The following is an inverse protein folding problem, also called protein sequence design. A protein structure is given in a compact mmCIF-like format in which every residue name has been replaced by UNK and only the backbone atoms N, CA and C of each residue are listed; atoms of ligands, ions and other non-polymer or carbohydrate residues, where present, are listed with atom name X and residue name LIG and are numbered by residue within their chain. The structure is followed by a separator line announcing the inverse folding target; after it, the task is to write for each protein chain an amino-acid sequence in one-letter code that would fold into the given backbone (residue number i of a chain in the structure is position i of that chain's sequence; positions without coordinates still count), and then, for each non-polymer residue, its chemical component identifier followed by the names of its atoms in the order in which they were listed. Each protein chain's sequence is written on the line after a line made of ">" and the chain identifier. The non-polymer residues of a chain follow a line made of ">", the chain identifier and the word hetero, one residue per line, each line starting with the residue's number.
data_IF_821104549910
#
_entry.id   IF_821104549910
#
_cell.length_a   1.000
_cell.length_b   1.000
_cell.length_c   1.000
_cell.angle_alpha   90.00
_cell.angle_beta   90.00
_cell.angle_gamma   90.00
#
_symmetry.space_group_name_H-M   'P 1'
#
loop_
_entity.id
_entity.type
_entity.pdbx_description
1 polymer ?
#
# COMPACT_ATOMS: atom_id res chain seq x y z
N UNK A 1 2.44 13.80 -1.04
CA UNK A 1 3.21 12.76 -2.09
C UNK A 1 2.48 11.47 -2.93
N UNK A 2 2.22 11.26 -4.23
CA UNK A 2 1.46 10.81 -4.97
C UNK A 2 1.40 9.16 -4.81
N UNK A 3 0.86 8.41 -4.18
CA UNK A 3 0.52 7.17 -4.57
C UNK A 3 0.09 6.90 -6.01
N UNK A 4 1.43 5.48 -6.55
CA UNK A 4 1.04 4.79 -7.70
C UNK A 4 -0.87 4.32 -8.17
N UNK A 5 -0.96 4.17 -9.15
CA UNK A 5 -1.90 3.77 -9.73
C UNK A 5 -2.54 2.46 -8.94
N UNK A 6 -3.95 2.12 -8.04
CA UNK A 6 -4.22 1.09 -7.14
C UNK A 6 -5.13 0.45 -7.62
N UNK A 7 -5.56 0.96 -9.33
CA UNK A 7 -6.87 0.32 -9.91
C UNK A 7 -6.66 -0.58 -10.60
N UNK A 8 -5.16 -1.64 -10.79
CA UNK A 8 -4.76 -3.09 -11.40
C UNK A 8 -5.03 -3.90 -10.33
N UNK A 9 -4.24 -3.70 -9.25
CA UNK A 9 -4.06 -4.45 -7.77
C UNK A 9 -5.38 -4.69 -7.24
N UNK A 10 -6.29 -3.87 -6.90
CA UNK A 10 -7.67 -3.48 -6.34
C UNK A 10 -8.54 -4.31 -7.38
N UNK A 11 -8.39 -4.22 -9.01
CA UNK A 11 -9.05 -5.58 -9.67
C UNK A 11 -9.26 -6.81 -9.61
N UNK A 12 -8.10 -6.81 -9.54
CA UNK A 12 -7.64 -8.47 -8.77
C UNK A 12 -8.07 -8.63 -7.56
N UNK A 13 -8.00 -8.05 -6.50
CA UNK A 13 -7.91 -8.78 -5.37
C UNK A 13 -9.69 -8.67 -5.35
N UNK A 14 -10.81 -7.60 -5.85
CA UNK A 14 -12.43 -7.82 -6.10
C UNK A 14 -12.89 -8.92 -7.07
N UNK A 15 -11.81 -9.50 -7.84
CA UNK A 15 -11.89 -10.62 -8.48
C UNK A 15 -11.94 -11.54 -7.61
N UNK A 16 -10.81 -12.02 -6.78
CA UNK A 16 -10.25 -12.70 -5.90
C UNK A 16 -11.93 -13.01 -4.74
N UNK A 17 -12.01 -12.30 -4.01
CA UNK A 17 -12.53 -12.07 -3.38
C UNK A 17 -14.27 -12.13 -3.76
N UNK A 18 -14.54 -11.61 -4.38
CA UNK A 18 -16.26 -11.35 -5.06
C UNK A 18 -16.76 -12.53 -6.14
N UNK A 19 -15.43 -12.92 -6.45
CA UNK A 19 -15.48 -14.28 -7.60
C UNK A 19 -17.22 -14.45 -8.37
N UNK A 20 -18.13 -14.95 -8.44
CA UNK A 20 -19.44 -15.42 -9.00
C UNK A 20 -20.14 -14.50 -8.37
N UNK A 21 -20.29 -13.52 -7.33
CA UNK A 21 -20.81 -12.50 -6.06
C UNK A 21 -21.10 -13.20 -4.48
N UNK A 22 -21.23 -11.80 -4.25
CA UNK A 22 -21.67 -11.97 -2.52
C UNK A 22 -22.76 -12.00 -1.99
N UNK A 23 -22.74 -13.83 -1.81
CA UNK A 23 -23.86 -14.55 -1.46
C UNK A 23 -24.54 -13.58 -0.07
N UNK A 24 -23.90 -12.94 0.94
CA UNK A 24 -24.04 -12.54 2.66
C UNK A 24 -24.96 -11.21 1.70
N UNK A 25 -24.04 -10.18 1.11
CA UNK A 25 -24.29 -8.73 0.91
C UNK A 25 -26.15 -9.02 -0.15
N UNK A 26 -26.28 -9.82 -0.94
CA UNK A 26 -27.40 -10.32 -1.41
C UNK A 26 -28.75 -10.24 -0.40
N UNK A 27 -28.55 -10.64 0.74
CA UNK A 27 -29.61 -10.50 1.54
C UNK A 27 -30.58 -8.94 2.13
N UNK A 28 -29.38 -8.37 1.90
CA UNK A 28 -29.96 -6.80 2.37
C UNK A 28 -30.66 -6.40 0.59
N UNK A 29 -31.79 -5.68 1.53
CA UNK A 29 -32.51 -4.78 0.20
C UNK A 29 -31.56 -3.84 -0.41
N UNK A 30 -31.69 -4.19 -1.98
CA UNK A 30 -30.84 -2.89 -2.95
C UNK A 30 -30.74 -1.56 -2.89
N UNK A 31 -32.39 -0.53 -2.33
CA UNK A 31 -32.57 0.26 -1.43
C UNK A 31 -31.51 0.99 -0.27
N UNK A 32 -30.94 -0.04 0.00
CA UNK A 32 -30.63 -0.07 1.57
C UNK A 32 -29.35 0.83 1.52
N UNK A 33 -29.42 2.31 2.05
CA UNK A 33 -28.13 3.52 2.48
C UNK A 33 -27.69 2.82 3.71
N UNK A 34 -26.38 2.88 4.17
CA UNK A 34 -26.01 2.70 4.85
C UNK A 34 -24.52 3.92 5.35
N UNK A 35 -23.95 3.97 6.65
CA UNK A 35 -23.08 4.15 7.10
C UNK A 35 -22.19 3.79 7.73
N UNK A 36 -20.77 3.55 7.25
CA UNK A 36 -19.60 3.20 8.37
C UNK A 36 -18.87 3.92 8.55
N UNK A 37 -17.74 3.42 9.79
CA UNK A 37 -16.49 4.21 10.08
C UNK A 37 -15.84 3.57 10.58
N UNK A 38 -14.53 3.77 9.65
CA UNK A 38 -12.92 3.15 9.98
C UNK A 38 -12.31 4.00 11.56
N UNK A 39 -11.99 2.76 12.20
CA UNK A 39 -11.20 3.53 13.10
C UNK A 39 -10.06 2.53 13.75
N UNK A 40 -8.74 3.21 13.83
CA UNK A 40 -7.80 2.92 14.16
C UNK A 40 -8.00 1.64 15.90
N UNK A 41 -6.85 0.57 15.97
CA UNK A 41 -6.98 0.33 17.12
C UNK A 41 -5.62 0.12 18.10
N UNK A 42 -4.74 0.67 17.49
CA UNK A 42 -3.56 0.76 18.02
C UNK A 42 -2.79 2.23 17.23
N UNK A 43 -1.30 2.24 17.66
CA UNK A 43 -0.68 3.16 16.98
C UNK A 43 -0.19 2.56 16.20
N UNK A 44 -0.55 3.37 14.58
CA UNK A 44 0.28 3.13 13.67
C UNK A 44 0.52 4.61 12.41
N UNK A 45 1.12 4.03 11.58
CA UNK A 45 1.16 5.50 10.88
C UNK A 45 0.12 4.79 9.42
N UNK A 46 -0.61 6.09 9.32
CA UNK A 46 -1.59 5.23 7.93
C UNK A 46 -1.07 5.30 6.86
N UNK A 47 -1.79 4.32 5.99
CA UNK A 47 -0.89 4.42 4.63
C UNK A 47 -2.03 3.85 3.99
N UNK A 48 -2.09 3.42 2.32
CA UNK A 48 -3.24 3.12 1.08
C UNK A 48 -4.61 3.36 1.23
N UNK A 49 -4.75 4.70 1.88
CA UNK A 49 -5.85 5.64 1.66
C UNK A 49 -6.46 4.94 0.10
N UNK A 50 -5.30 5.72 -0.97
CA UNK A 50 -5.81 5.33 -2.58
C UNK A 50 -6.20 4.37 -2.85
N UNK A 51 -5.94 3.14 -2.41
CA UNK A 51 -6.17 1.53 -2.56
C UNK A 51 -7.23 1.31 -1.86
N UNK A 52 -7.99 1.85 -0.64
CA UNK A 52 -9.09 1.92 -0.24
C UNK A 52 -10.42 2.41 -0.78
N UNK A 53 -10.13 3.17 -1.17
CA UNK A 53 -10.79 4.70 -1.94
C UNK A 53 -11.36 3.97 -3.58
N UNK A 54 -10.30 3.25 -4.29
CA UNK A 54 -10.13 2.26 -5.62
C UNK A 54 -11.50 1.23 -5.28
N UNK A 55 -11.27 0.57 -4.15
CA UNK A 55 -12.21 -0.56 -4.07
C UNK A 55 -13.50 -0.45 -4.10
N UNK A 56 -13.98 0.72 -3.40
CA UNK A 56 -15.48 1.37 -3.25
C UNK A 56 -16.02 1.87 -4.68
N UNK A 57 -14.91 2.86 -5.77
CA UNK A 57 -14.93 3.21 -6.65
C UNK A 57 -15.42 2.50 -7.80
N UNK A 58 -14.61 1.10 -7.40
CA UNK A 58 -14.75 0.06 -8.46
C UNK A 58 -15.83 -0.36 -8.48
N UNK A 59 -16.55 -1.05 -7.05
CA UNK A 59 -17.64 -1.24 -6.57
C UNK A 59 -18.94 -0.34 -7.01
N UNK A 60 -19.14 0.68 -6.43
CA UNK A 60 -20.35 1.95 -6.82
C UNK A 60 -19.71 3.06 -6.49
N UNK A 61 -19.57 4.00 -7.21
CA UNK A 61 -19.09 5.59 -7.36
C UNK A 61 -19.95 5.84 -6.66
N UNK A 62 -21.36 5.81 -6.32
CA UNK A 62 -22.34 6.49 -5.35
C UNK A 62 -21.56 6.60 -3.54
N UNK A 63 -20.62 5.76 -3.81
CA UNK A 63 -20.32 5.54 -2.33
C UNK A 63 -19.12 6.80 -1.66
N UNK A 64 -19.33 7.72 -1.01
CA UNK A 64 -18.56 8.70 -0.29
C UNK A 64 -17.67 8.50 0.52
N UNK A 65 -16.96 8.93 0.65
CA UNK A 65 -15.41 8.70 1.66
C UNK A 65 -15.43 10.09 2.42
N UNK A 66 -14.85 10.30 3.26
CA UNK A 66 -14.72 11.39 4.00
C UNK A 66 -13.72 11.10 4.81
N UNK A 67 -11.88 11.08 4.53
CA UNK A 67 -11.20 11.13 5.39
C UNK A 67 -10.53 11.82 6.77
N UNK A 68 -10.31 11.61 7.72
CA UNK A 68 -9.77 12.39 9.07
C UNK A 68 -8.61 12.38 9.50
N UNK A 69 -7.80 11.41 8.52
CA UNK A 69 -6.38 11.37 8.73
C UNK A 69 -5.27 11.02 6.89
N UNK A 70 -4.71 11.53 6.96
CA UNK A 70 -3.95 11.05 5.46
C UNK A 70 -2.74 10.06 5.51
N UNK A 71 -2.52 9.89 4.08
CA UNK A 71 -1.52 8.55 4.05
C UNK A 71 -0.04 9.25 4.92
N UNK A 72 0.54 8.32 6.09
CA UNK A 72 1.99 8.96 6.20
C UNK A 72 1.85 9.86 7.89
N UNK A 73 0.15 10.32 8.02
CA UNK A 73 -0.01 10.30 9.97
C UNK A 73 0.34 9.83 10.29
N UNK A 74 0.81 9.79 11.92
CA UNK A 74 1.03 9.06 12.56
C UNK A 74 -0.90 8.42 13.86
N UNK A 75 -1.07 7.86 13.51
CA UNK A 75 -2.74 7.60 14.22
C UNK A 75 -2.35 6.95 15.52
N UNK A 76 -3.42 7.27 16.28
CA UNK A 76 -3.54 6.45 17.83
C UNK A 76 -4.93 5.78 17.68
N UNK A 77 -4.99 4.66 18.96
CA UNK A 77 -5.95 3.64 19.52
C UNK A 77 -7.66 4.52 19.47
N UNK A 78 -8.67 4.27 19.01
CA UNK A 78 -9.96 4.51 19.05
C UNK A 78 -10.08 6.33 17.65
N UNK A 79 -9.02 6.44 17.16
CA UNK A 79 -8.39 7.70 16.30
C UNK A 79 -10.24 7.40 14.99
N UNK A 80 -10.58 7.97 14.61
CA UNK A 80 -11.46 7.80 13.88
C UNK A 80 -10.62 8.49 12.44
N UNK A 81 -10.71 7.52 11.22
CA UNK A 81 -9.74 7.37 10.04
C UNK A 81 -10.28 7.85 8.99
N UNK A 82 -11.75 6.85 8.48
CA UNK A 82 -12.79 7.73 7.46
C UNK A 82 -14.30 7.68 7.98
N UNK A 83 -15.13 7.96 7.44
CA UNK A 83 -16.74 7.79 7.25
C UNK A 83 -16.77 7.31 5.85
N UNK A 84 -17.84 6.54 5.42
CA UNK A 84 -18.25 6.04 4.65
C UNK A 84 -19.84 6.38 4.49
N UNK A 85 -20.48 6.21 3.49
CA UNK A 85 -21.73 6.99 3.33
C UNK A 85 -22.29 5.64 1.53
N UNK A 86 -23.15 5.67 1.66
CA UNK A 86 -23.71 4.96 0.02
C UNK A 86 -24.62 3.64 0.33
N UNK A 87 -24.40 2.98 -0.77
CA UNK A 87 -25.44 1.90 -0.71
C UNK A 87 -24.87 0.66 0.31
N UNK A 88 -25.69 -0.18 0.90
CA UNK A 88 -25.37 -0.71 1.84
C UNK A 88 -24.62 -2.17 1.34
N UNK A 89 -25.15 -2.72 0.44
CA UNK A 89 -24.47 -3.63 -0.65
C UNK A 89 -22.99 -3.77 -1.20
N UNK A 90 -22.49 -2.66 -1.51
CA UNK A 90 -21.36 -2.40 -2.26
C UNK A 90 -20.60 -1.91 -0.87
N UNK A 91 -20.90 -1.10 -0.12
CA UNK A 91 -20.20 -1.05 1.39
C UNK A 91 -19.58 -2.56 2.41
N UNK A 92 -20.52 -3.72 2.06
CA UNK A 92 -20.47 -4.69 2.60
C UNK A 92 -19.52 -5.78 2.09
N UNK A 93 -19.39 -5.64 0.60
CA UNK A 93 -18.57 -6.40 -0.07
C UNK A 93 -17.70 -5.51 -0.34
N UNK A 94 -17.00 -4.47 -0.55
CA UNK A 94 -15.61 -4.01 -0.39
C UNK A 94 -14.89 -3.89 0.58
N UNK A 95 -15.83 -4.20 2.03
CA UNK A 95 -15.33 -3.86 3.52
C UNK A 95 -13.66 -4.77 3.62
N UNK A 96 -13.47 -5.93 2.99
CA UNK A 96 -12.87 -6.79 3.75
C UNK A 96 -11.19 -6.54 2.62
N UNK A 97 -11.96 -6.63 1.65
CA UNK A 97 -10.51 -6.03 0.97
C UNK A 97 -10.17 -4.90 0.68
N UNK A 98 -10.49 -3.73 1.14
CA UNK A 98 -9.97 -2.21 1.24
C UNK A 98 -9.38 -2.20 2.93
N UNK A 99 -10.22 -3.14 4.03
CA UNK A 99 -9.47 -3.15 5.15
C UNK A 99 -7.95 -3.87 4.68
N UNK A 100 -7.87 -4.74 4.09
CA UNK A 100 -6.50 -5.57 3.53
C UNK A 100 -5.91 -5.00 3.14
N UNK A 101 -6.18 -3.63 2.09
CA UNK A 101 -4.65 -2.75 2.00
C UNK A 101 -4.41 -1.69 2.71
N UNK A 102 -5.11 -1.43 3.08
CA UNK A 102 -5.58 -0.42 4.50
C UNK A 102 -4.62 -0.75 5.93
N UNK A 103 -4.30 -2.27 5.89
CA UNK A 103 -3.95 -2.71 7.02
C UNK A 103 -2.31 -3.28 6.34
N UNK A 104 -2.11 -3.93 5.33
CA UNK A 104 -0.68 -4.00 5.26
C UNK A 104 0.37 -2.58 4.49
N UNK A 105 -0.68 -1.85 4.04
CA UNK A 105 0.44 -0.69 3.73
C UNK A 105 0.53 0.09 5.27
N UNK A 106 -0.71 0.00 6.23
CA UNK A 106 0.13 0.55 7.50
C UNK A 106 0.58 -0.08 8.23
N UNK A 107 0.86 -0.95 7.81
CA UNK A 107 1.79 -2.01 8.69
C UNK A 107 3.20 -2.08 8.20
N UNK A 108 3.06 -1.60 6.58
CA UNK A 108 5.39 -1.03 6.22
C UNK A 108 4.89 -0.03 6.81
N UNK A 109 4.17 1.03 6.60
CA UNK A 109 4.69 2.34 6.79
C UNK A 109 4.85 2.28 8.02
N UNK A 110 4.12 1.57 9.24
CA UNK A 110 4.70 1.60 10.69
C UNK A 110 5.92 1.08 10.93
N UNK A 111 6.71 0.03 10.05
CA UNK A 111 8.18 -0.98 10.28
C UNK A 111 8.71 0.23 9.67
N UNK A 112 8.53 0.86 8.91
CA UNK A 112 9.47 2.21 8.54
C UNK A 112 9.67 3.01 9.14
N UNK A 113 8.45 3.66 9.63
CA UNK A 113 8.47 4.68 10.92
C UNK A 113 9.39 4.86 11.96
N UNK A 114 9.45 3.61 12.72
CA UNK A 114 10.29 3.05 13.43
C UNK A 114 11.66 2.89 12.96
N UNK A 115 11.93 2.53 11.53
CA UNK A 115 13.67 2.25 11.43
C UNK A 115 13.96 4.00 11.11
N UNK A 116 13.11 4.85 10.78
CA UNK A 116 13.55 6.55 10.31
C UNK A 116 13.69 7.22 11.82
N UNK A 117 12.79 6.40 12.59
CA UNK A 117 12.95 7.31 13.96
C UNK A 117 13.90 6.97 14.56
N UNK A 118 14.87 5.27 14.62
CA UNK A 118 15.53 5.28 15.26
C UNK A 118 17.09 5.43 14.66
N UNK A 119 17.35 5.96 13.30
CA UNK A 119 18.31 6.87 12.54
C UNK A 119 18.30 8.37 12.61
N UNK A 120 17.25 9.08 13.16
CA UNK A 120 16.86 10.32 13.44
C UNK A 120 18.11 10.88 14.33
N UNK A 121 18.39 11.76 13.16
CA UNK A 121 19.66 12.87 14.00
C UNK A 121 21.28 12.76 13.66
N UNK A 122 21.00 10.96 13.00
CA UNK A 122 22.55 10.33 12.53
C UNK A 122 23.18 11.04 11.34
N UNK A 123 22.41 11.12 10.90
CA UNK A 123 22.50 11.31 9.23
C UNK A 123 22.05 10.43 8.18
N UNK A 124 22.21 9.42 8.88
CA UNK A 124 21.64 8.11 7.72
C UNK A 124 20.67 8.25 7.20
N UNK A 125 20.49 7.24 5.97
CA UNK A 125 19.35 6.94 5.10
C UNK A 125 19.06 5.35 5.40
N UNK A 126 17.78 5.07 5.37
CA UNK A 126 17.23 3.79 5.56
C UNK A 126 16.65 3.58 4.23
N UNK A 127 16.89 2.86 3.72
CA UNK A 127 16.25 2.56 1.76
C UNK A 127 15.71 1.03 1.97
N UNK A 128 14.74 0.79 1.06
CA UNK A 128 13.97 -0.32 0.99
C UNK A 128 15.06 -1.42 0.11
N UNK A 129 14.05 -2.10 -0.20
CA UNK A 129 14.79 -3.63 -0.85
C UNK A 129 13.91 -3.90 -2.03
N UNK A 130 14.18 -4.44 -3.05
CA UNK A 130 12.85 -5.38 -3.61
C UNK A 130 12.54 -6.60 -3.60
N UNK A 131 12.81 -7.28 -2.12
CA UNK A 131 11.87 -8.19 -1.16
C UNK A 131 10.70 -7.79 -0.72
N UNK A 132 9.51 -8.12 -1.72
CA UNK A 132 8.54 -7.32 -1.66
C UNK A 132 7.38 -8.19 -2.13
N UNK A 133 6.19 -8.65 -1.79
CA UNK A 133 4.63 -9.18 -2.01
C UNK A 133 4.87 -9.08 -3.22
N UNK A 134 4.91 -9.86 -4.23
CA UNK A 134 4.62 -10.40 -5.48
C UNK A 134 3.35 -9.43 -5.97
N UNK A 135 3.55 -8.55 -7.09
CA UNK A 135 2.08 -7.55 -7.06
C UNK A 135 1.82 -6.38 -6.96
N UNK A 136 2.71 -6.49 -5.66
CA UNK A 136 2.72 -5.08 -4.64
C UNK A 136 3.90 -4.60 -4.43
N UNK A 137 4.55 -4.32 -4.59
CA UNK A 137 5.86 -3.89 -4.68
C UNK A 137 5.88 -2.42 -4.73
N UNK A 138 5.43 -1.45 -5.85
CA UNK A 138 4.52 -0.26 -5.86
C UNK A 138 4.23 0.46 -5.13
N UNK A 139 2.91 -0.47 -4.34
CA UNK A 139 2.15 0.07 -3.16
C UNK A 139 2.76 -0.24 -2.22
N UNK A 140 3.99 -1.07 -1.74
CA UNK A 140 4.89 -1.31 -0.72
C UNK A 140 6.22 -0.33 -0.20
N UNK A 141 6.87 0.28 -1.73
CA UNK A 141 7.55 1.31 -2.10
C UNK A 141 7.08 2.77 -1.41
N UNK A 142 5.66 2.95 -1.40
CA UNK A 142 4.92 3.91 -1.20
C UNK A 142 4.53 3.96 0.38
N UNK A 143 4.61 2.68 0.68
CA UNK A 143 3.81 2.65 2.11
C UNK A 143 5.59 3.15 3.03
N UNK A 144 6.34 2.86 2.59
CA UNK A 144 8.07 2.98 3.15
C UNK A 144 8.17 4.34 3.59
N UNK A 145 8.17 4.99 2.08
CA UNK A 145 8.01 6.31 1.81
C UNK A 145 7.36 6.89 3.01
N UNK A 146 6.14 7.13 3.02
CA UNK A 146 5.28 7.04 3.98
C UNK A 146 5.71 6.65 5.06
N UNK A 147 6.11 6.09 5.46
CA UNK A 147 6.44 5.63 7.13
C UNK A 147 7.73 6.49 7.27
N UNK A 148 8.58 7.13 6.09
CA UNK A 148 9.97 8.41 6.32
C UNK A 148 11.14 7.74 5.78
N UNK A 149 11.23 6.62 5.40
CA UNK A 149 12.00 6.30 4.70
C UNK A 149 12.34 6.34 3.25
N UNK A 150 13.43 6.09 2.67
CA UNK A 150 13.58 6.88 0.91
C UNK A 150 13.04 4.59 0.35
N UNK A 151 13.35 4.95 -1.32
CA UNK A 151 13.16 3.69 -1.99
C UNK A 151 14.94 3.81 -2.64
N UNK A 152 15.38 2.58 -2.45
CA UNK A 152 15.96 1.87 -3.79
C UNK A 152 15.14 1.97 -4.62
N UNK A 153 16.15 1.36 -6.01
CA UNK A 153 15.48 0.81 -7.06
C UNK A 153 14.33 -0.03 -7.37
N UNK A 154 13.65 0.52 -7.90
CA UNK A 154 11.77 -0.47 -7.95
C UNK A 154 12.15 -1.81 -9.06
N UNK A 155 13.01 -1.81 -9.94
CA UNK A 155 13.37 -3.03 -10.69
C UNK A 155 14.14 -3.02 -11.01
N UNK A 156 14.29 -4.29 -12.26
CA UNK A 156 15.75 -4.62 -12.89
C UNK A 156 16.51 -3.42 -13.88
N UNK A 157 15.52 -2.30 -13.92
CA UNK A 157 15.46 -1.19 -15.22
C UNK A 157 15.98 0.13 -14.72
N UNK A 158 15.84 0.26 -13.49
CA UNK A 158 16.12 1.83 -13.18
C UNK A 158 17.42 1.74 -12.43
N UNK A 159 17.80 0.99 -11.97
CA UNK A 159 19.81 1.38 -11.48
C UNK A 159 20.07 -0.09 -11.42
N UNK A 160 21.05 -0.54 -11.75
CA UNK A 160 22.31 -1.15 -11.46
C UNK A 160 22.60 -1.44 -9.96
N UNK A 161 22.64 -3.06 -9.61
CA UNK A 161 23.21 -3.32 -8.15
C UNK A 161 23.93 -4.29 -8.98
N UNK A 162 25.47 -4.53 -8.44
CA UNK A 162 26.50 -5.34 -9.19
C UNK A 162 26.41 -6.42 -7.23
N UNK A 163 26.42 -7.60 -7.99
CA UNK A 163 26.33 -8.47 -6.04
C UNK A 163 27.87 -9.45 -6.85
N UNK A 164 27.67 -10.22 -5.86
CA UNK A 164 28.97 -11.09 -6.09
C UNK A 164 28.93 -12.35 -7.47
N UNK A 165 27.95 -12.61 -7.56
CA UNK A 165 27.27 -13.28 -8.58
C UNK A 165 27.49 -12.58 -9.92
N UNK A 166 27.66 -11.20 -10.22
CA UNK A 166 27.63 -10.41 -10.92
C UNK A 166 29.34 -10.36 -11.42
N UNK A 167 29.78 -9.90 -10.12
CA UNK A 167 31.57 -10.09 -10.17
C UNK A 167 32.18 -11.26 -10.92
N UNK A 168 31.55 -12.40 -10.46
CA UNK A 168 32.24 -13.88 -10.38
C UNK A 168 32.18 -13.91 -11.69
N UNK A 169 31.05 -13.42 -12.71
CA UNK A 169 30.56 -13.79 -14.15
C UNK A 169 31.15 -12.99 -15.26
N UNK A 170 31.73 -11.59 -14.49
CA UNK A 170 32.13 -10.22 -15.20
C UNK A 170 33.33 -10.76 -14.85
N UNK A 171 34.03 -12.07 -14.25
CA UNK A 171 35.86 -12.44 -13.70
C UNK A 171 36.07 -10.79 -13.02
N UNK A 172 35.80 -9.68 -12.72
CA UNK A 172 36.38 -9.42 -11.45
C UNK A 172 35.46 -7.69 -11.45
N UNK A 173 35.58 -7.42 -10.16
CA UNK A 173 34.59 -5.96 -10.11
C UNK A 173 34.97 -4.95 -10.90
N UNK A 174 36.46 -4.48 -11.37
CA UNK A 174 36.54 -3.57 -12.55
C UNK A 174 35.96 -3.76 -13.36
N UNK A 175 35.85 -4.92 -14.03
CA UNK A 175 34.87 -5.67 -15.54
C UNK A 175 33.22 -5.44 -14.84
N UNK A 176 32.60 -5.74 -14.11
CA UNK A 176 31.13 -5.80 -13.80
C UNK A 176 31.06 -3.94 -13.70
N UNK A 177 31.96 -3.55 -13.17
CA UNK A 177 32.09 -1.84 -13.07
C UNK A 177 31.49 -0.95 -14.79
N UNK A 178 32.98 -1.69 -15.57
CA UNK A 178 32.80 -1.05 -16.92
C UNK A 178 31.83 -1.69 -17.63
N UNK A 179 31.50 -2.54 -17.74
CA UNK A 179 29.81 -3.29 -17.78
C UNK A 179 28.53 -2.42 -17.94
N UNK A 180 28.78 -2.12 -16.23
CA UNK A 180 27.56 -0.78 -16.06
C UNK A 180 27.45 0.38 -16.70
N UNK A 181 28.73 0.75 -16.77
CA UNK A 181 28.78 1.98 -17.22
C UNK A 181 28.55 2.19 -18.58
N UNK A 182 28.43 1.26 -19.61
CA UNK A 182 28.20 1.34 -20.87
C UNK A 182 26.52 1.01 -21.03
N UNK A 183 25.56 0.92 -20.24
CA UNK A 183 24.38 0.72 -20.02
C UNK A 183 23.64 1.81 -19.92
#
# INVERSE_FOLDING_TARGET
>A
MTPPDPNPTVALALVEDIGGGDLTAALIPESTLAEATVISRENAVLCGAAWFDAVFQQLDPRISIGWQAADGDRIAPDQLLCTLRGPARPLLTGERTALNFLQLLSGVATLARRFADEVAGSGATILDTRKTLPGLRLAQKYAVRCGGCQNHRIGLFDAVLIKENHIMAAGSIHNAIVAARQR
#
